data_IF_728555000945
#
_entry.id   IF_728555000945
#
_cell.length_a   1.000
_cell.length_b   1.000
_cell.length_c   1.000
_cell.angle_alpha   90.00
_cell.angle_beta   90.00
_cell.angle_gamma   90.00
#
_symmetry.space_group_name_H-M   'P 1'
#
loop_
_entity.id
_entity.type
_entity.pdbx_description
1 polymer ?
#
# COMPACT_ATOMS: atom_id res chain seq x y z
N UNK A 1 0.60 20.32 8.69
CA UNK A 1 -0.32 19.00 8.96
C UNK A 1 -1.06 18.33 7.77
N UNK A 2 -1.07 18.52 6.40
CA UNK A 2 -2.29 18.17 5.75
C UNK A 2 -1.45 17.42 4.65
N UNK A 3 -0.32 17.19 4.74
CA UNK A 3 0.12 16.62 3.96
C UNK A 3 0.41 14.81 4.13
N UNK A 4 1.04 14.68 5.46
CA UNK A 4 0.91 13.08 5.81
C UNK A 4 -0.39 12.38 6.20
N UNK A 5 -1.40 12.90 7.16
CA UNK A 5 -2.60 13.17 7.05
C UNK A 5 -3.47 12.64 5.56
N UNK A 6 -3.04 13.09 4.51
CA UNK A 6 -3.79 12.98 2.86
C UNK A 6 -2.92 11.47 2.57
N UNK A 7 -1.37 11.13 3.09
CA UNK A 7 -1.05 9.92 2.60
C UNK A 7 -1.21 8.51 2.96
N UNK A 8 -1.48 9.08 4.38
CA UNK A 8 -2.53 7.65 5.35
C UNK A 8 -3.43 7.33 4.75
N UNK A 9 -4.56 8.73 4.83
CA UNK A 9 -5.72 7.96 3.90
C UNK A 9 -5.87 7.37 2.71
N UNK A 10 -4.74 7.63 1.51
CA UNK A 10 -4.73 7.45 0.64
C UNK A 10 -4.11 5.83 0.72
N UNK A 11 -3.25 5.54 1.05
CA UNK A 11 -2.76 4.23 1.69
C UNK A 11 -3.51 3.61 2.10
N UNK A 12 -4.19 3.87 3.69
CA UNK A 12 -5.61 2.95 3.69
C UNK A 12 -6.44 2.96 3.14
N UNK A 13 -7.24 3.63 2.43
CA UNK A 13 -8.28 3.52 1.51
C UNK A 13 -7.74 2.38 0.67
N UNK A 14 -6.42 3.00 -0.05
CA UNK A 14 -6.69 1.79 -1.43
C UNK A 14 -6.30 -0.21 -0.59
N UNK A 15 -5.73 -0.01 0.75
CA UNK A 15 -5.93 -1.37 1.34
C UNK A 15 -6.86 -2.03 1.57
N UNK A 16 -7.79 -0.99 2.24
CA UNK A 16 -9.01 -1.36 2.57
C UNK A 16 -9.96 -2.08 1.47
N UNK A 17 -9.71 -1.07 0.55
CA UNK A 17 -10.41 -1.78 -0.83
C UNK A 17 -10.39 -2.64 -1.34
N UNK A 18 -8.75 -3.47 -1.34
CA UNK A 18 -8.35 -5.00 -1.46
C UNK A 18 -8.91 -5.64 -0.63
N UNK A 19 -8.54 -5.44 0.99
CA UNK A 19 -9.10 -6.40 1.68
C UNK A 19 -10.76 -6.53 1.31
N UNK A 20 -11.38 -5.36 1.34
CA UNK A 20 -12.87 -5.21 0.74
C UNK A 20 -13.06 -6.31 -0.53
N UNK A 21 -12.74 -6.28 -1.06
CA UNK A 21 -12.35 -7.44 -2.54
C UNK A 21 -11.81 -8.62 -2.09
N UNK A 22 -11.25 -9.35 -0.93
CA UNK A 22 -10.99 -10.23 -0.83
C UNK A 22 -12.00 -10.79 0.16
N UNK A 23 -12.13 -10.54 1.01
CA UNK A 23 -13.57 -11.08 1.86
C UNK A 23 -15.01 -10.66 0.91
N UNK A 24 -14.96 -10.23 0.23
CA UNK A 24 -16.43 -9.97 -0.74
C UNK A 24 -16.24 -11.23 -1.57
N UNK A 25 -15.28 -11.56 -2.60
CA UNK A 25 -15.20 -12.85 -3.25
C UNK A 25 -15.68 -14.25 -2.33
N UNK A 26 -15.04 -14.22 -0.58
CA UNK A 26 -15.56 -15.12 0.68
C UNK A 26 -16.68 -14.87 0.58
N UNK A 27 -17.22 -13.72 1.04
CA UNK A 27 -19.09 -13.42 1.37
C UNK A 27 -19.82 -13.75 -0.14
N UNK A 28 -19.37 -13.69 -1.03
CA UNK A 28 -20.33 -13.84 -2.89
C UNK A 28 -20.46 -15.74 -2.69
N UNK A 29 -18.82 -16.29 -2.55
CA UNK A 29 -18.70 -17.75 -2.57
C UNK A 29 -19.96 -18.40 -1.45
N UNK A 30 -19.67 -17.80 -0.44
CA UNK A 30 -20.38 -18.20 0.67
C UNK A 30 -21.87 -18.36 0.07
N UNK A 31 -22.21 -17.12 -0.39
CA UNK A 31 -23.71 -17.08 -0.97
C UNK A 31 -24.23 -18.44 -1.74
N UNK A 32 -23.54 -19.15 -1.74
CA UNK A 32 -24.21 -20.46 -3.24
C UNK A 32 -24.22 -21.84 -2.51
N UNK A 33 -23.82 -21.87 -0.75
CA UNK A 33 -24.03 -22.46 -0.14
C UNK A 33 -25.30 -22.80 0.82
N UNK A 34 -25.39 -23.92 1.10
CA UNK A 34 -26.62 -23.88 1.94
C UNK A 34 -27.33 -23.21 2.95
N UNK A 35 -28.42 -22.71 3.32
CA UNK A 35 -28.50 -21.75 4.91
C UNK A 35 -28.07 -21.56 5.70
N UNK A 36 -27.90 -23.26 6.28
CA UNK A 36 -27.42 -23.29 7.49
C UNK A 36 -26.03 -23.83 7.72
N UNK A 37 -25.02 -23.67 6.39
CA UNK A 37 -23.95 -24.00 5.96
C UNK A 37 -23.20 -22.38 5.64
N UNK A 38 -24.24 -21.47 5.21
CA UNK A 38 -23.64 -20.16 5.16
C UNK A 38 -23.68 -19.49 6.13
N UNK A 39 -24.74 -19.65 7.07
CA UNK A 39 -24.71 -19.35 8.37
C UNK A 39 -23.22 -19.36 9.48
N UNK A 40 -22.84 -20.78 9.07
CA UNK A 40 -21.55 -21.30 10.38
C UNK A 40 -20.09 -20.24 9.50
N UNK A 41 -20.54 -20.61 7.80
CA UNK A 41 -19.83 -20.06 7.06
C UNK A 41 -19.28 -18.96 7.27
N UNK A 42 -20.00 -17.54 7.25
CA UNK A 42 -20.25 -16.29 7.27
C UNK A 42 -19.55 -15.91 9.08
N UNK A 43 -20.35 -16.82 10.32
CA UNK A 43 -19.55 -16.55 11.35
C UNK A 43 -17.70 -17.50 11.60
N UNK A 44 -17.61 -18.09 10.41
CA UNK A 44 -16.19 -18.17 10.71
C UNK A 44 -15.37 -17.00 9.89
N UNK A 45 -15.97 -16.61 8.49
CA UNK A 45 -15.15 -15.86 7.92
C UNK A 45 -14.81 -14.69 8.86
N UNK A 46 -16.34 -14.30 9.42
CA UNK A 46 -16.02 -12.70 10.16
C UNK A 46 -14.49 -12.99 11.70
N UNK A 47 -15.05 -14.20 12.00
CA UNK A 47 -13.75 -14.41 12.75
C UNK A 47 -13.01 -14.52 12.59
N UNK A 48 -12.03 -15.00 11.39
CA UNK A 48 -10.58 -14.93 10.75
C UNK A 48 -10.69 -13.61 10.28
N UNK A 49 -11.88 -12.37 10.19
CA UNK A 49 -11.11 -11.25 9.54
C UNK A 49 -10.89 -10.50 11.15
N UNK A 50 -11.26 -10.87 12.06
CA UNK A 50 -10.94 -10.27 13.62
C UNK A 50 -9.63 -10.89 14.41
N UNK A 51 -9.04 -12.10 14.03
CA UNK A 51 -8.09 -12.67 14.19
C UNK A 51 -7.12 -11.77 13.34
N UNK A 52 -7.47 -11.90 12.17
CA UNK A 52 -6.25 -11.02 11.09
C UNK A 52 -6.27 -9.80 11.72
N UNK A 53 -7.10 -8.74 11.83
CA UNK A 53 -7.07 -7.48 12.21
C UNK A 53 -6.17 -7.15 13.63
N UNK A 54 -6.86 -8.16 14.29
CA UNK A 54 -5.88 -8.33 15.71
C UNK A 54 -4.22 -8.38 15.89
N UNK A 55 -3.83 -9.56 14.38
CA UNK A 55 -2.41 -9.52 14.11
C UNK A 55 -2.25 -8.34 13.72
N UNK A 56 -2.71 -7.76 12.71
CA UNK A 56 -2.03 -6.08 12.05
C UNK A 56 -1.92 -5.36 13.53
N UNK A 57 -3.03 -5.26 14.22
CA UNK A 57 -2.63 -4.15 15.64
C UNK A 57 -1.54 -4.67 16.68
N UNK A 58 -1.09 -5.79 16.33
CA UNK A 58 -0.53 -6.26 17.27
C UNK A 58 0.85 -6.11 16.89
N UNK A 59 1.24 -6.47 15.44
CA UNK A 59 2.32 -6.07 14.93
C UNK A 59 2.83 -4.25 14.92
N UNK A 60 1.77 -3.51 14.53
CA UNK A 60 1.49 -2.10 14.94
C UNK A 60 1.94 -1.90 16.42
N UNK A 61 1.83 -2.14 17.30
CA UNK A 61 2.13 -1.87 18.73
C UNK A 61 3.43 -2.59 18.51
N UNK A 62 3.96 -3.41 18.25
CA UNK A 62 5.13 -3.79 18.24
C UNK A 62 5.87 -3.01 17.89
N UNK A 63 5.69 -2.36 16.36
CA UNK A 63 6.34 -1.48 15.74
C UNK A 63 6.49 0.10 16.83
N UNK A 64 5.49 0.39 16.99
CA UNK A 64 5.79 1.69 18.28
C UNK A 64 6.56 1.27 19.29
N UNK A 65 6.42 0.16 20.10
CA UNK A 65 6.73 -0.01 21.35
C UNK A 65 8.69 -0.30 20.98
N UNK A 66 8.81 -0.79 19.95
CA UNK A 66 10.04 -0.75 19.57
C UNK A 66 11.20 0.48 18.94
N UNK A 67 10.43 0.96 18.19
CA UNK A 67 10.59 2.96 17.68
C UNK A 67 10.44 3.43 19.00
N UNK A 68 9.46 3.78 19.98
CA UNK A 68 9.72 4.01 21.58
C UNK A 68 10.98 4.12 22.07
N UNK A 69 11.34 3.06 22.11
CA UNK A 69 12.29 2.23 23.13
C UNK A 69 13.76 2.60 22.34
N UNK A 70 13.69 2.68 21.31
CA UNK A 70 15.04 3.60 20.81
C UNK A 70 15.37 4.81 21.07
N UNK A 71 16.72 4.87 20.80
CA UNK A 71 17.26 6.62 21.03
C UNK A 71 18.14 6.72 20.72
N UNK A 72 18.63 7.95 20.00
CA UNK A 72 20.17 8.81 19.59
C UNK A 72 20.02 8.16 18.53
N UNK A 73 21.34 7.12 17.72
CA UNK A 73 21.66 6.71 16.28
C UNK A 73 20.81 5.49 16.22
N UNK A 74 20.37 4.73 17.44
CA UNK A 74 19.75 3.44 16.86
C UNK A 74 18.11 3.74 16.58
N UNK A 75 17.55 5.20 16.48
CA UNK A 75 16.52 5.36 16.48
C UNK A 75 16.58 5.97 15.14
N UNK A 76 17.36 6.85 14.88
CA UNK A 76 17.81 7.01 13.32
C UNK A 76 18.08 6.14 12.44
N UNK A 77 18.69 4.98 12.70
CA UNK A 77 18.65 3.77 12.07
C UNK A 77 17.46 3.21 11.54
N UNK A 78 16.63 3.18 12.69
CA UNK A 78 15.18 2.17 12.91
C UNK A 78 14.44 2.97 12.13
N UNK A 79 14.34 4.12 12.19
CA UNK A 79 13.78 5.38 11.04
C UNK A 79 13.90 5.26 9.96
N UNK A 80 15.14 5.38 9.62
CA UNK A 80 15.94 5.37 7.76
C UNK A 80 15.25 3.77 7.31
N UNK A 81 15.76 3.04 8.06
CA UNK A 81 15.35 0.75 7.73
C UNK A 81 13.87 1.35 7.24
N UNK A 82 12.64 1.91 8.26
CA UNK A 82 11.67 1.77 8.43
C UNK A 82 11.15 2.25 7.32
N UNK A 83 11.62 3.64 6.91
CA UNK A 83 10.86 4.32 5.53
C UNK A 83 11.22 3.75 3.84
N UNK A 84 12.62 3.24 4.64
CA UNK A 84 12.99 2.55 2.84
C UNK A 84 12.38 1.33 2.78
N UNK A 85 12.48 0.51 4.04
CA UNK A 85 11.10 -0.71 3.59
C UNK A 85 9.99 -0.35 3.44
N UNK A 86 9.31 0.73 4.02
CA UNK A 86 7.82 0.69 3.32
C UNK A 86 7.82 1.19 1.86
N UNK A 87 9.24 1.66 1.68
CA UNK A 87 8.98 2.33 0.27
C UNK A 87 9.23 1.03 -0.59
N UNK A 88 10.05 0.01 -0.63
CA UNK A 88 10.15 -1.28 -0.89
C UNK A 88 8.88 -2.06 -0.93
N UNK A 89 8.10 -1.58 -0.10
CA UNK A 89 6.74 -2.70 0.15
C UNK A 89 6.13 -2.21 -0.68
N UNK A 90 5.75 -0.84 -1.08
CA UNK A 90 4.88 0.14 -1.29
C UNK A 90 5.54 -0.37 -3.13
N UNK A 91 6.70 -0.31 -3.76
CA UNK A 91 7.09 -0.61 -5.31
C UNK A 91 7.22 -2.21 -5.90
N UNK A 92 6.96 -2.78 -4.59
CA UNK A 92 7.00 -4.40 -4.45
C UNK A 92 6.01 -4.53 -5.24
N UNK A 93 4.53 -4.39 -4.03
CA UNK A 93 3.39 -4.51 -4.30
C UNK A 93 2.70 -3.70 -5.78
N UNK A 94 3.26 -2.94 -6.15
CA UNK A 94 2.58 -1.77 -7.75
C UNK A 94 2.76 -2.92 -8.48
N UNK A 95 4.19 -3.58 -8.50
CA UNK A 95 4.95 -4.19 -9.45
C UNK A 95 4.23 -5.63 -9.49
N UNK A 96 4.05 -6.49 -8.41
CA UNK A 96 3.31 -8.01 -7.88
C UNK A 96 1.96 -7.79 -9.14
N UNK A 97 1.33 -6.24 -8.56
CA UNK A 97 -0.75 -6.32 -9.11
C UNK A 97 -0.52 -6.45 -10.44
N UNK A 98 0.52 -5.36 -11.43
CA UNK A 98 0.91 -5.25 -12.37
C UNK A 98 0.71 -6.47 -12.75
N UNK A 99 1.93 -7.30 -12.55
CA UNK A 99 2.43 -8.64 -13.12
C UNK A 99 1.15 -9.78 -12.96
N UNK A 100 0.45 -10.09 -12.37
CA UNK A 100 0.02 -11.05 -11.57
C UNK A 100 -2.13 -10.23 -11.82
N UNK A 101 -2.46 -9.21 -11.53
CA UNK A 101 -3.54 -9.11 -11.22
C UNK A 101 -4.53 -9.58 -12.55
N UNK A 102 -4.35 -10.22 -13.81
CA UNK A 102 -5.08 -10.79 -15.05
C UNK A 102 -5.65 -12.63 -14.40
N UNK A 103 -4.26 -13.13 -13.43
CA UNK A 103 -4.43 -14.19 -13.01
C UNK A 103 -4.88 -15.14 -11.63
N UNK A 104 -5.05 -13.81 -10.63
CA UNK A 104 -5.27 -14.11 -9.46
C UNK A 104 -6.79 -14.52 -9.16
N UNK A 105 -7.47 -13.84 -10.53
CA UNK A 105 -9.18 -13.88 -10.11
C UNK A 105 -9.29 -16.08 -10.73
N UNK A 106 -8.43 -16.52 -11.60
CA UNK A 106 -8.67 -17.45 -12.18
C UNK A 106 -7.70 -18.62 -11.34
N UNK A 107 -6.89 -18.42 -10.74
CA UNK A 107 -6.48 -19.22 -9.82
C UNK A 107 -6.94 -19.33 -8.29
N UNK A 108 -7.61 -18.18 -7.38
CA UNK A 108 -8.10 -18.38 -6.40
C UNK A 108 -9.50 -19.32 -6.74
N UNK A 109 -10.36 -18.84 -7.76
CA UNK A 109 -11.36 -19.89 -8.20
C UNK A 109 -10.90 -21.52 -8.12
N UNK A 110 -9.60 -21.66 -8.86
CA UNK A 110 -9.73 -23.18 -8.49
C UNK A 110 -9.06 -23.73 -7.83
N UNK A 111 -8.57 -22.88 -6.91
CA UNK A 111 -7.83 -23.68 -5.51
C UNK A 111 -9.19 -23.45 -4.50
N UNK A 112 -9.94 -22.58 -4.83
CA UNK A 112 -11.15 -22.77 -3.75
C UNK A 112 -12.68 -23.88 -4.10
N UNK A 113 -12.23 -24.24 -5.20
CA UNK A 113 -13.25 -25.53 -5.63
C UNK A 113 -12.80 -26.86 -4.83
N UNK A 114 -12.01 -26.86 -4.50
CA UNK A 114 -11.26 -28.01 -4.26
C UNK A 114 -11.44 -28.31 -2.56
N UNK A 115 -10.98 -27.49 -1.82
CA UNK A 115 -10.83 -27.49 -0.29
C UNK A 115 -12.77 -27.37 0.43
N UNK A 116 -13.50 -26.80 -0.57
CA UNK A 116 -15.55 -26.76 0.27
C UNK A 116 -15.52 -28.35 0.32
N UNK A 117 -15.04 -29.26 -1.23
CA UNK A 117 -15.89 -30.50 -0.74
C UNK A 117 -15.47 -31.45 -0.06
N UNK A 118 -14.86 -30.89 1.00
CA UNK A 118 -14.54 -31.34 2.32
C UNK A 118 -15.14 -30.77 3.67
N UNK A 119 -15.86 -30.25 3.12
CA UNK A 119 -16.86 -29.29 4.30
C UNK A 119 -16.17 -28.56 5.46
N UNK A 120 -14.70 -28.15 5.16
CA UNK A 120 -13.98 -27.97 6.58
C UNK A 120 -13.88 -26.50 6.70
N UNK A 121 -14.98 -25.84 7.26
CA UNK A 121 -15.17 -24.31 7.45
C UNK A 121 -13.97 -23.51 8.18
N UNK A 122 -13.09 -24.36 8.92
CA UNK A 122 -12.09 -23.80 9.58
C UNK A 122 -10.96 -22.92 8.06
N UNK A 123 -11.09 -23.91 7.08
CA UNK A 123 -10.30 -23.27 5.62
C UNK A 123 -10.67 -21.78 5.54
N UNK A 124 -12.05 -21.65 5.32
CA UNK A 124 -12.50 -20.33 5.24
C UNK A 124 -12.22 -19.13 6.47
N UNK A 125 -11.95 -19.32 7.59
CA UNK A 125 -11.32 -18.56 8.82
C UNK A 125 -9.88 -18.29 8.08
N UNK A 126 -8.96 -19.23 8.25
CA UNK A 126 -7.67 -19.05 7.84
C UNK A 126 -7.41 -18.97 6.62
N UNK A 127 -8.29 -18.82 5.77
CA UNK A 127 -7.40 -17.78 4.62
C UNK A 127 -8.14 -16.42 4.98
N UNK A 128 -9.14 -16.19 5.02
CA UNK A 128 -9.47 -14.81 5.40
C UNK A 128 -8.96 -13.51 6.72
N UNK A 129 -8.41 -14.90 7.93
CA UNK A 129 -7.19 -14.62 8.59
C UNK A 129 -6.20 -14.11 8.34
N UNK A 130 -5.47 -14.79 7.18
CA UNK A 130 -4.14 -14.94 6.39
C UNK A 130 -4.41 -13.44 5.51
N UNK A 131 -5.38 -13.33 4.70
CA UNK A 131 -5.76 -12.13 3.57
C UNK A 131 -6.13 -10.96 4.81
N UNK A 132 -6.27 -10.96 5.76
CA UNK A 132 -6.71 -9.50 6.34
C UNK A 132 -5.27 -9.36 6.82
N UNK A 133 -4.70 -10.53 7.65
CA UNK A 133 -3.55 -10.27 7.78
C UNK A 133 -2.45 -9.45 7.32
N UNK A 134 -2.33 -9.73 6.48
CA UNK A 134 -1.38 -9.75 4.66
C UNK A 134 -1.49 -8.38 5.02
N UNK A 135 -2.96 -8.10 4.34
CA UNK A 135 -3.47 -6.34 3.89
C UNK A 135 -2.94 -5.41 4.97
N UNK A 136 -3.51 -5.94 6.37
CA UNK A 136 -3.53 -5.27 7.02
C UNK A 136 -1.91 -4.87 8.11
N UNK A 137 -0.88 -6.15 8.06
CA UNK A 137 0.52 -5.42 8.19
C UNK A 137 0.83 -5.09 7.04
N UNK A 138 0.58 -5.23 5.98
CA UNK A 138 1.14 -4.26 4.76
C UNK A 138 0.95 -2.78 5.21
N UNK A 139 -0.32 -2.48 5.19
CA UNK A 139 -1.01 -0.75 5.95
C UNK A 139 -0.27 -0.39 7.46
N UNK A 140 -0.19 -1.49 7.64
CA UNK A 140 0.53 -0.83 9.27
C UNK A 140 1.72 -0.21 9.18
N UNK A 141 2.89 -1.39 8.44
CA UNK A 141 4.16 -0.87 7.77
C UNK A 141 4.17 0.05 6.60
N UNK A 142 3.25 0.58 6.16
CA UNK A 142 3.27 1.99 5.77
C UNK A 142 2.75 2.90 6.22
N UNK A 143 1.75 2.97 6.85
CA UNK A 143 1.72 4.18 7.93
C UNK A 143 2.88 4.55 8.62
N UNK A 144 3.25 3.06 9.27
CA UNK A 144 4.62 3.50 10.50
C UNK A 144 5.84 4.31 9.46
N UNK A 145 5.87 3.73 8.00
CA UNK A 145 7.24 4.33 7.31
C UNK A 145 6.89 5.88 7.34
N UNK A 146 5.39 6.49 6.95
CA UNK A 146 5.15 7.74 6.31
C UNK A 146 5.18 8.72 8.03
N UNK A 147 5.25 7.77 8.97
CA UNK A 147 5.05 8.53 10.47
C UNK A 147 6.47 9.02 10.83
N UNK A 148 7.00 7.72 10.33
CA UNK A 148 8.89 8.05 10.31
C UNK A 148 9.38 8.92 9.69
N UNK A 149 9.49 9.01 8.45
CA UNK A 149 9.96 10.14 7.82
C UNK A 149 9.18 11.31 8.05
N UNK A 150 8.17 12.10 8.79
CA UNK A 150 7.90 13.29 9.09
C UNK A 150 8.44 13.81 10.05
N UNK A 151 9.35 12.94 11.20
CA UNK A 151 10.65 13.48 11.45
C UNK A 151 10.03 14.11 13.13
N UNK A 152 8.37 14.38 13.37
CA UNK A 152 7.71 14.93 14.17
C UNK A 152 6.79 13.64 14.86
N UNK A 153 6.58 14.25 16.27
CA UNK A 153 6.28 13.35 17.42
C UNK A 153 4.60 12.85 16.92
N UNK A 154 3.56 11.95 16.60
CA UNK A 154 2.75 11.70 15.67
C UNK A 154 1.63 12.31 16.90
N UNK A 155 0.51 13.55 16.38
CA UNK A 155 -0.37 13.66 17.50
C UNK A 155 -1.46 12.44 16.99
N UNK A 156 -1.54 11.89 18.05
CA UNK A 156 -2.04 10.14 18.14
C UNK A 156 -3.76 10.77 17.26
N UNK A 157 -4.28 11.94 17.74
CA UNK A 157 -5.23 12.36 17.41
C UNK A 157 -5.88 12.42 15.86
N UNK A 158 -4.67 12.83 15.06
CA UNK A 158 -4.22 13.17 13.35
C UNK A 158 -4.14 11.78 13.11
N UNK A 159 -3.93 11.19 13.41
CA UNK A 159 -3.26 9.48 13.00
C UNK A 159 -4.36 8.88 12.98
N UNK A 160 -5.22 9.03 14.44
CA UNK A 160 -6.55 8.45 14.37
C UNK A 160 -7.55 8.74 13.19
N UNK A 161 -7.56 10.21 13.26
CA UNK A 161 -8.49 11.04 12.22
C UNK A 161 -8.51 10.50 10.78
N UNK A 162 -7.03 10.09 10.40
CA UNK A 162 -6.37 9.97 8.84
C UNK A 162 -6.97 8.55 9.32
N UNK A 163 -6.86 7.64 9.46
CA UNK A 163 -7.57 6.23 9.45
C UNK A 163 -8.73 6.28 9.59
N UNK A 164 -9.05 6.79 10.44
CA UNK A 164 -10.79 6.59 9.97
C UNK A 164 -11.48 7.21 8.98
N UNK A 165 -10.75 8.63 8.44
CA UNK A 165 -11.18 8.81 7.60
C UNK A 165 -10.82 8.32 6.30
N UNK A 166 -9.62 7.47 5.97
CA UNK A 166 -9.52 6.58 5.20
C UNK A 166 -10.23 5.23 5.35
N UNK A 167 -10.84 4.82 6.05
CA UNK A 167 -11.99 3.47 6.07
C UNK A 167 -13.30 4.04 5.78
N UNK A 168 -13.94 5.33 6.07
CA UNK A 168 -14.84 5.99 5.64
C UNK A 168 -14.71 5.85 4.11
N UNK A 169 -13.69 6.52 3.80
CA UNK A 169 -13.41 6.66 2.08
C UNK A 169 -13.68 4.82 1.31
N UNK A 170 -13.11 3.94 2.20
CA UNK A 170 -12.92 2.97 1.82
C UNK A 170 -14.67 2.44 1.32
N UNK A 171 -15.13 2.36 2.65
CA UNK A 171 -16.37 2.09 2.66
C UNK A 171 -17.61 3.05 1.66
N UNK A 172 -16.93 4.01 1.36
CA UNK A 172 -18.08 5.00 0.31
C UNK A 172 -17.61 4.31 -1.11
N UNK A 173 -16.17 4.63 -1.42
CA UNK A 173 -15.59 3.65 -2.40
C UNK A 173 -16.02 2.32 -3.09
N UNK A 174 -16.04 1.42 -2.12
CA UNK A 174 -16.85 0.46 -2.37
C UNK A 174 -18.26 0.45 -2.70
N UNK A 175 -19.17 1.38 -1.69
CA UNK A 175 -20.44 1.45 -1.77
C UNK A 175 -20.65 2.05 -3.58
N UNK A 176 -19.60 3.01 -3.95
CA UNK A 176 -19.94 3.71 -5.44
C UNK A 176 -19.55 2.69 -6.20
N UNK A 177 -18.55 1.56 -6.24
CA UNK A 177 -18.42 0.40 -6.78
C UNK A 177 -19.38 -0.78 -6.78
N UNK A 178 -19.75 -0.55 -5.96
CA UNK A 178 -20.60 -2.08 -5.56
C UNK A 178 -22.03 -1.67 -6.41
N UNK A 179 -22.80 -0.52 -5.90
CA UNK A 179 -23.75 0.02 -6.77
C UNK A 179 -24.06 0.42 -8.63
N UNK A 180 -22.34 0.86 -8.75
CA UNK A 180 -22.06 2.20 -9.51
C UNK A 180 -21.33 1.21 -10.63
N UNK A 181 -21.31 0.28 -10.94
CA UNK A 181 -20.30 -0.73 -12.14
C UNK A 181 -20.45 0.29 -13.49
N UNK A 182 -21.30 1.14 -13.49
CA UNK A 182 -21.19 2.12 -14.84
C UNK A 182 -20.91 3.40 -14.96
N UNK A 183 -20.08 3.91 -13.56
CA UNK A 183 -19.61 5.42 -13.42
C UNK A 183 -18.19 5.60 -13.70
N UNK A 184 -17.24 4.26 -13.02
CA UNK A 184 -16.28 4.45 -13.17
C UNK A 184 -15.33 2.99 -13.91
N UNK A 185 -14.31 2.28 -14.23
CA UNK A 185 -14.06 1.41 -15.03
C UNK A 185 -12.93 1.06 -14.00
N UNK A 186 -12.88 -0.60 -12.81
CA UNK A 186 -11.97 -0.85 -12.61
C UNK A 186 -10.87 -0.86 -13.17
N UNK A 187 -10.23 -0.90 -14.06
CA UNK A 187 -9.11 -0.62 -14.89
C UNK A 187 -8.51 0.57 -14.65
N UNK A 188 -9.74 1.95 -14.87
CA UNK A 188 -8.87 3.25 -14.72
C UNK A 188 -8.47 3.08 -12.85
N UNK A 189 -9.66 2.94 -12.19
CA UNK A 189 -9.50 3.29 -10.80
C UNK A 189 -8.04 2.86 -10.41
N UNK A 190 -7.53 1.10 -10.81
CA UNK A 190 -6.48 0.53 -10.88
C UNK A 190 -5.34 0.90 -10.93
N UNK A 191 -5.66 2.11 -12.29
CA UNK A 191 -4.09 2.65 -13.00
C UNK A 191 -4.13 4.07 -12.42
N UNK A 192 -4.74 4.58 -11.81
CA UNK A 192 -4.72 5.98 -10.91
C UNK A 192 -4.08 5.81 -9.49
N UNK A 193 -4.71 4.76 -8.87
CA UNK A 193 -4.18 4.24 -7.84
C UNK A 193 -2.67 4.24 -7.67
N UNK A 194 -2.40 3.28 -8.91
CA UNK A 194 -1.12 2.66 -8.82
C UNK A 194 0.19 4.02 -9.04
N UNK A 195 -0.40 4.83 -9.70
CA UNK A 195 0.67 6.10 -9.96
C UNK A 195 0.68 6.80 -8.92
N UNK A 196 -0.47 6.84 -8.23
CA UNK A 196 -0.02 7.64 -6.79
C UNK A 196 0.64 7.18 -5.59
N UNK A 197 0.75 5.56 -5.75
CA UNK A 197 1.35 5.01 -4.97
C UNK A 197 2.70 4.97 -5.46
N UNK A 198 3.18 4.95 -6.86
CA UNK A 198 4.30 5.09 -7.20
C UNK A 198 5.54 6.56 -7.09
N UNK A 199 4.21 7.70 -6.78
CA UNK A 199 4.76 8.91 -6.76
C UNK A 199 4.59 8.62 -4.66
N UNK A 200 4.53 8.25 -4.46
CA UNK A 200 4.43 8.00 -2.97
C UNK A 200 5.44 7.49 -2.33
N UNK A 201 5.90 6.36 -2.90
CA UNK A 201 7.04 5.35 -2.74
C UNK A 201 7.83 6.59 -3.17
N UNK A 202 8.14 7.52 -4.54
CA UNK A 202 9.06 8.61 -4.44
C UNK A 202 9.86 9.61 -3.36
N UNK A 203 8.32 9.62 -2.27
CA UNK A 203 8.77 10.68 -1.60
C UNK A 203 9.41 9.58 -0.47
N UNK A 204 8.73 8.36 -0.32
CA UNK A 204 9.47 7.80 0.94
C UNK A 204 11.07 8.19 0.65
N UNK A 205 11.78 7.45 -0.77
CA UNK A 205 12.92 7.23 -0.63
C UNK A 205 13.50 8.53 -0.99
N UNK A 206 13.10 9.82 -1.37
CA UNK A 206 13.63 10.73 -0.84
C UNK A 206 13.80 11.02 0.46
N UNK A 207 12.94 10.94 1.06
CA UNK A 207 12.71 11.15 2.77
C UNK A 207 14.31 10.23 3.24
N UNK A 208 14.12 8.98 3.40
CA UNK A 208 15.11 8.03 3.45
C UNK A 208 16.31 8.30 3.16
N UNK A 209 16.38 8.74 1.73
CA UNK A 209 17.78 9.19 1.22
C UNK A 209 18.24 10.62 2.09
N UNK A 210 17.39 11.40 2.92
CA UNK A 210 17.74 12.59 3.68
C UNK A 210 18.20 11.70 4.87
N UNK A 211 17.73 11.00 5.24
CA UNK A 211 18.01 10.51 6.74
C UNK A 211 19.41 9.73 6.61
N UNK A 212 19.83 9.05 5.61
CA UNK A 212 21.01 8.72 5.04
C UNK A 212 22.20 9.32 4.83
N UNK A 213 21.45 11.14 4.41
CA UNK A 213 22.88 11.45 4.52
C UNK A 213 22.88 12.58 6.20
N UNK A 214 21.73 12.72 6.54
CA UNK A 214 22.15 12.86 7.85
C UNK A 214 22.53 12.01 8.94
N UNK A 215 22.50 10.41 8.37
CA UNK A 215 23.44 9.47 8.96
C UNK A 215 25.08 9.54 8.27
N UNK A 216 25.31 10.25 7.32
CA UNK A 216 27.07 10.35 7.03
C UNK A 216 26.90 9.15 6.29
N UNK A 217 26.22 8.60 5.64
CA UNK A 217 25.56 6.74 4.89
C UNK A 217 25.60 7.66 2.82
N UNK A 218 25.08 8.64 2.95
CA UNK A 218 25.16 9.49 1.58
C UNK A 218 25.86 10.87 1.92
N UNK A 219 27.06 11.04 1.08
CA UNK A 219 27.62 12.38 0.85
C UNK A 219 26.38 13.41 0.43
N UNK A 220 25.78 13.94 0.86
CA UNK A 220 25.06 16.15 0.51
C UNK A 220 25.44 15.92 -0.82
N UNK A 221 26.67 15.66 -1.34
CA UNK A 221 27.35 16.30 -2.46
C UNK A 221 27.99 17.98 -2.97
N UNK A 222 26.46 18.38 -2.27
CA UNK A 222 26.86 20.37 -2.41
C UNK A 222 25.96 20.56 -1.36
N UNK A 223 25.98 21.98 -1.54
CA UNK A 223 24.71 22.51 -1.40
C UNK A 223 23.10 23.23 -2.05
N UNK A 224 22.57 23.41 -1.42
CA UNK A 224 20.86 23.18 -2.41
C UNK A 224 21.51 23.60 -3.98
N UNK A 225 21.08 23.01 -4.95
CA UNK A 225 20.84 22.97 -6.33
C UNK A 225 20.25 24.09 -6.76
N UNK A 226 18.96 24.43 -6.15
CA UNK A 226 17.92 25.71 -6.40
C UNK A 226 17.35 25.59 -4.88
N UNK A 227 16.35 27.17 -5.60
CA UNK A 227 15.55 27.45 -4.94
C UNK A 227 14.38 27.68 -5.16
N UNK A 228 12.91 27.31 -5.54
CA UNK A 228 11.94 27.08 -5.79
C UNK A 228 10.91 27.46 -4.85
N UNK A 229 11.53 27.79 -3.34
CA UNK A 229 10.68 28.24 -2.76
C UNK A 229 9.84 29.44 -2.64
N UNK A 230 9.90 30.11 -3.89
CA UNK A 230 9.28 31.54 -4.12
C UNK A 230 8.26 31.00 -5.21
N UNK A 231 7.95 29.46 -5.65
CA UNK A 231 7.01 29.28 -6.35
C UNK A 231 6.03 28.66 -5.68
N UNK A 232 6.66 27.04 -4.50
CA UNK A 232 6.19 26.36 -4.15
C UNK A 232 6.92 26.03 -2.82
N UNK A 233 6.59 26.41 -1.53
CA UNK A 233 7.34 26.02 -0.61
C UNK A 233 7.05 24.79 0.23
N UNK A 234 7.70 23.81 0.13
CA UNK A 234 7.63 22.49 0.96
C UNK A 234 6.82 22.23 2.44
N UNK A 235 7.42 23.97 2.87
CA UNK A 235 7.18 23.75 4.35
C UNK A 235 5.31 24.12 4.73
N UNK A 236 4.72 25.12 3.02
CA UNK A 236 3.94 25.50 3.46
C UNK A 236 2.50 24.24 3.25
N UNK A 237 1.08 24.78 3.28
CA UNK A 237 -0.21 24.07 3.27
C UNK A 237 -0.09 23.00 2.24
N UNK A 238 0.18 23.49 0.88
CA UNK A 238 -0.07 23.19 -0.91
C UNK A 238 1.58 22.44 -1.13
N UNK A 239 2.32 23.15 -0.75
CA UNK A 239 3.86 22.58 -1.28
C UNK A 239 4.46 21.52 -0.20
N UNK A 240 3.81 21.17 1.00
CA UNK A 240 3.93 19.93 2.01
C UNK A 240 3.08 18.81 1.78
N UNK A 241 1.86 19.12 0.78
CA UNK A 241 1.21 17.93 0.64
C UNK A 241 1.79 17.54 -0.70
N UNK A 242 1.91 18.54 -1.78
CA UNK A 242 3.13 18.10 -2.82
C UNK A 242 4.06 17.39 -2.70
N UNK A 243 4.76 17.88 -1.88
CA UNK A 243 6.09 17.11 -1.18
C UNK A 243 6.11 15.95 -0.96
N UNK A 244 5.00 15.69 0.38
CA UNK A 244 4.48 14.11 0.62
C UNK A 244 4.04 13.62 -0.64
N UNK A 245 3.44 13.92 -1.45
CA UNK A 245 2.34 12.57 -2.11
C UNK A 245 3.74 12.85 -3.28
N UNK A 246 4.91 13.51 -3.90
CA UNK A 246 5.84 13.17 -4.78
C UNK A 246 7.08 13.16 -4.46
N UNK A 247 7.43 13.34 -3.31
CA UNK A 247 8.80 13.58 -3.11
C UNK A 247 9.31 14.82 -3.34
N UNK A 248 8.50 16.22 -3.97
CA UNK A 248 9.81 17.28 -4.02
C UNK A 248 10.25 17.95 -2.88
N UNK A 249 10.90 18.18 -3.22
CA UNK A 249 11.68 19.41 -1.95
C UNK A 249 12.25 21.01 -3.01
N UNK A 250 11.54 21.77 -2.09
CA UNK A 250 11.82 23.12 -2.62
C UNK A 250 13.57 23.98 -2.67
N UNK A 251 14.36 23.45 -2.00
CA UNK A 251 15.62 23.16 -1.72
C UNK A 251 16.47 21.98 -1.67
N UNK A 252 16.56 21.20 -3.15
CA UNK A 252 17.68 20.04 -2.81
C UNK A 252 18.54 19.77 -3.05
N UNK A 253 19.59 18.94 -1.91
CA UNK A 253 20.69 18.83 -2.62
C UNK A 253 21.42 17.53 -3.88
N UNK A 254 22.15 17.97 -4.31
CA UNK A 254 22.70 17.05 -5.45
C UNK A 254 22.28 15.25 -4.92
N UNK A 255 22.45 15.19 -4.05
CA UNK A 255 22.59 13.30 -3.86
C UNK A 255 21.05 13.34 -4.01
N UNK A 256 20.15 14.06 -3.35
CA UNK A 256 18.58 13.97 -3.31
C UNK A 256 18.08 14.03 -4.95
N UNK A 257 18.45 14.59 -5.65
CA UNK A 257 18.00 14.58 -7.08
C UNK A 257 18.55 13.60 -7.90
N UNK A 258 19.63 13.28 -7.71
CA UNK A 258 20.04 11.75 -8.29
C UNK A 258 19.44 10.77 -7.42
N UNK A 259 19.14 10.80 -6.35
CA UNK A 259 18.29 9.17 -5.98
C UNK A 259 17.09 9.38 -6.21
N UNK A 260 16.34 11.09 -6.49
CA UNK A 260 14.76 10.93 -6.81
C UNK A 260 15.25 10.58 -8.85
N UNK A 261 16.09 11.02 -9.27
CA UNK A 261 15.88 10.96 -10.55
C UNK A 261 16.41 9.02 -11.06
N UNK A 262 17.46 8.62 -10.12
CA UNK A 262 17.49 6.79 -10.40
C UNK A 262 16.13 6.07 -9.97
N UNK A 263 15.26 6.75 -8.73
CA UNK A 263 13.94 5.92 -8.55
C UNK A 263 13.04 6.15 -9.94
N UNK A 264 12.88 7.08 -10.36
CA UNK A 264 11.70 7.55 -11.55
C UNK A 264 12.61 6.44 -12.82
N UNK A 265 14.19 6.46 -13.08
CA UNK A 265 14.62 5.57 -14.23
C UNK A 265 14.33 4.00 -13.67
N UNK A 266 14.25 3.41 -12.88
CA UNK A 266 14.85 1.96 -12.30
C UNK A 266 13.10 2.04 -12.44
N UNK A 267 11.83 2.58 -12.26
CA UNK A 267 10.34 2.69 -12.01
C UNK A 267 10.08 2.29 -13.95
N UNK A 268 10.53 3.44 -14.56
CA UNK A 268 9.97 3.64 -15.92
C UNK A 268 10.86 2.35 -16.45
N UNK A 269 12.28 1.94 -16.42
CA UNK A 269 12.01 0.46 -16.76
C UNK A 269 11.76 -0.30 -16.74
N UNK A 270 11.71 -0.98 -15.10
CA UNK A 270 11.40 -2.06 -15.00
C UNK A 270 9.51 -1.70 -15.79
N UNK A 271 8.72 -0.40 -15.85
CA UNK A 271 7.21 -0.72 -16.26
C UNK A 271 7.50 -0.34 -17.87
N UNK A 272 8.54 -0.20 -18.24
CA UNK A 272 8.81 -0.15 -20.20
C UNK A 272 9.18 -1.75 -20.68
N UNK A 273 9.65 -2.78 -19.08
CA UNK A 273 9.35 -4.31 -19.86
C UNK A 273 8.38 -4.41 -20.11
N UNK A 274 8.49 -5.45 -21.60
CA UNK A 274 7.22 -5.84 -21.74
C UNK A 274 6.54 -7.22 -21.01
N UNK A 275 5.67 -6.99 -20.30
CA UNK A 275 5.15 -7.67 -19.64
C UNK A 275 4.05 -9.59 -20.15
N UNK A 276 5.32 -10.19 -20.62
CA UNK A 276 4.82 -11.57 -20.61
C UNK A 276 3.15 -11.74 -20.77
N UNK A 277 2.77 -11.15 -21.68
CA UNK A 277 1.07 -10.97 -21.98
C UNK A 277 0.87 -11.11 -23.64
N UNK A 278 2.16 -11.91 -24.15
CA UNK A 278 1.82 -12.00 -25.64
C UNK A 278 2.10 -13.59 -25.91
N UNK A 279 1.80 -14.91 -25.49
CA UNK A 279 1.79 -15.87 -25.62
C UNK A 279 0.69 -16.89 -25.77
N UNK A 280 -0.26 -16.75 -26.36
CA UNK A 280 -1.59 -17.69 -26.78
C UNK A 280 -2.45 -16.96 -27.76
N UNK A 281 -1.71 -16.71 -29.08
CA UNK A 281 -2.67 -16.12 -30.02
C UNK A 281 -2.64 -16.57 -31.51
N UNK A 282 -1.37 -17.71 -31.54
CA UNK A 282 -0.72 -18.42 -32.62
C UNK A 282 -0.67 -19.76 -33.41
N UNK A 283 -1.71 -20.21 -32.55
CA UNK A 283 -1.58 -21.77 -32.48
C UNK A 283 -3.17 -22.32 -32.98
N UNK A 284 -3.75 -21.65 -33.97
CA UNK A 284 -5.21 -22.06 -34.56
C UNK A 284 -5.22 -21.75 -36.14
N UNK A 285 -4.24 -21.95 -36.70
CA UNK A 285 -4.46 -21.16 -37.99
C UNK A 285 -3.39 -22.49 -38.79
N UNK A 286 -2.85 -23.68 -38.59
CA UNK A 286 -2.52 -24.79 -39.01
C UNK A 286 -3.53 -26.25 -39.10
N UNK A 287 -4.37 -26.46 -39.45
CA UNK A 287 -5.29 -27.50 -39.88
C UNK A 287 -6.30 -27.02 -41.01
N UNK A 288 -5.79 -26.63 -42.13
CA UNK A 288 -6.44 -27.09 -43.02
C UNK A 288 -5.62 -28.15 -44.03
#
# INVERSE_FOLDING_TARGET
MSGQGAQIALIVWRESVEALLVIGILDCWLRNADAESRRRGRRMLWAGVLAGVLLALLLAALLVLVGDSLQGDEEAWFRTATVLVAAGLIVQMVLWMRANGASLGRALGARMSGSVRAGRWWGVCLLAAIAVAREGSETVAFIYGVLAAGGRPAQTVAVVTAIGSGFAAAGVSYALLAYGSRVVSWRLFFRASEIMLLLLASALVVAGASELIGLDILPALSGPLWDTSWLMDDYGPVGGLISALTGYRSRPEAMLVIVFGAYWAFILWVLSRPGVGKRADGATTAAT
#
